data_IF_208889373027
#
_entry.id   IF_208889373027
#
_cell.length_a   1.000
_cell.length_b   1.000
_cell.length_c   1.000
_cell.angle_alpha   90.00
_cell.angle_beta   90.00
_cell.angle_gamma   90.00
#
_symmetry.space_group_name_H-M   'P 1'
#
loop_
_entity.id
_entity.type
_entity.pdbx_description
1 polymer ?
#
# COMPACT_ATOMS: atom_id res chain seq x y z
N UNK A 1 -20.54 6.96 20.50
CA UNK A 1 -19.67 7.49 18.53
C UNK A 1 -18.87 5.86 18.71
N UNK A 2 -18.29 5.48 19.15
CA UNK A 2 -16.91 4.51 18.91
C UNK A 2 -18.11 3.15 18.38
N UNK A 3 -19.09 3.12 19.18
CA UNK A 3 -19.21 2.04 18.70
C UNK A 3 -20.01 2.08 17.08
N UNK A 4 -19.94 2.74 16.33
CA UNK A 4 -20.12 3.79 15.05
C UNK A 4 -19.32 3.72 14.34
N UNK A 5 -17.94 3.98 14.37
CA UNK A 5 -16.99 4.31 13.92
C UNK A 5 -16.22 2.50 13.70
N UNK A 6 -16.29 1.67 15.01
CA UNK A 6 -16.25 0.19 14.61
C UNK A 6 -17.05 -0.39 13.49
N UNK A 7 -18.18 -0.36 13.40
CA UNK A 7 -19.27 -0.88 12.52
C UNK A 7 -18.65 -0.17 11.07
N UNK A 8 -18.27 0.85 11.14
CA UNK A 8 -17.57 1.16 9.89
C UNK A 8 -16.23 0.79 9.40
N UNK A 9 -15.91 0.54 10.24
CA UNK A 9 -14.79 -0.19 9.79
C UNK A 9 -14.26 -1.95 9.19
N UNK A 10 -13.04 -2.11 8.41
CA UNK A 10 -12.54 -3.37 8.15
C UNK A 10 -12.90 -4.14 9.20
N UNK A 11 -12.52 -3.77 10.60
CA UNK A 11 -12.67 -4.85 11.86
C UNK A 11 -13.80 -5.14 11.83
N UNK A 12 -15.20 -4.97 11.73
CA UNK A 12 -16.51 -4.99 11.65
C UNK A 12 -17.34 -6.51 11.04
N UNK A 13 -17.55 -7.45 11.43
CA UNK A 13 -18.58 -8.38 11.31
C UNK A 13 -19.20 -7.83 9.68
N UNK A 14 -18.59 -8.55 8.66
CA UNK A 14 -19.39 -8.35 7.52
C UNK A 14 -19.03 -7.41 6.88
N UNK A 15 -18.01 -6.47 7.27
CA UNK A 15 -17.42 -5.40 6.76
C UNK A 15 -16.81 -5.15 4.91
N UNK A 16 -16.21 -6.89 5.10
CA UNK A 16 -15.47 -7.72 3.55
C UNK A 16 -16.69 -8.15 3.20
N UNK A 17 -16.98 -8.62 2.05
CA UNK A 17 -17.39 -9.25 1.18
C UNK A 17 -16.77 -10.77 1.24
N UNK A 18 -18.29 -11.85 1.03
CA UNK A 18 -18.05 -13.42 1.82
C UNK A 18 -16.86 -13.84 0.91
N UNK A 19 -17.06 -13.36 -0.74
CA UNK A 19 -16.40 -13.47 -1.89
C UNK A 19 -15.26 -12.81 -1.58
N UNK A 20 -14.57 -12.23 -0.88
CA UNK A 20 -12.88 -11.62 -0.25
C UNK A 20 -12.91 -12.08 0.89
N UNK A 21 -13.06 -13.40 1.26
CA UNK A 21 -12.60 -14.10 2.49
C UNK A 21 -11.29 -14.25 2.64
N UNK A 22 -9.89 -14.51 1.64
CA UNK A 22 -9.00 -14.51 1.54
C UNK A 22 -8.10 -13.07 1.37
N UNK A 23 -9.05 -12.05 1.53
CA UNK A 23 -8.56 -10.71 1.58
C UNK A 23 -8.88 -10.14 2.84
N UNK A 24 -9.23 -10.90 3.87
CA UNK A 24 -9.40 -10.22 5.00
C UNK A 24 -8.79 -10.02 6.01
N UNK A 25 -7.17 -11.19 6.16
CA UNK A 25 -5.99 -10.91 7.10
C UNK A 25 -5.53 -9.58 6.41
N UNK A 26 -5.65 -9.82 5.24
CA UNK A 26 -4.73 -8.62 4.60
C UNK A 26 -5.27 -7.19 4.71
N UNK A 27 -6.41 -7.05 4.65
CA UNK A 27 -6.73 -5.93 4.82
C UNK A 27 -6.95 -5.73 6.60
N UNK A 28 -7.53 -6.24 7.74
CA UNK A 28 -7.48 -6.47 8.35
C UNK A 28 -5.93 -6.49 9.40
N UNK A 29 -4.70 -7.20 8.95
CA UNK A 29 -4.10 -7.26 9.81
C UNK A 29 -2.25 -6.62 8.87
N UNK A 30 -2.53 -7.09 7.70
CA UNK A 30 -0.83 -6.64 6.77
C UNK A 30 -0.63 -5.31 6.16
N UNK A 31 -1.65 -5.32 5.71
CA UNK A 31 -2.07 -3.88 4.81
C UNK A 31 -1.99 -2.12 6.10
N UNK A 32 -2.70 -2.43 7.34
CA UNK A 32 -2.70 -1.54 8.23
C UNK A 32 -1.41 -1.50 8.98
N UNK A 33 -0.62 -2.94 8.82
CA UNK A 33 0.62 -3.08 9.66
C UNK A 33 1.61 -2.11 8.69
N UNK A 34 1.49 -2.48 7.77
CA UNK A 34 2.60 -2.20 6.71
C UNK A 34 2.55 -0.79 6.55
N UNK A 35 0.88 0.13 6.37
CA UNK A 35 1.15 1.32 6.26
C UNK A 35 1.45 2.00 7.58
N UNK A 36 1.29 1.53 8.99
CA UNK A 36 2.81 2.23 10.16
C UNK A 36 3.84 1.67 10.07
N UNK A 37 4.06 0.66 9.47
CA UNK A 37 5.65 0.51 9.02
C UNK A 37 6.36 2.03 8.02
N UNK A 38 5.27 2.44 7.07
CA UNK A 38 6.02 3.17 6.40
C UNK A 38 5.59 4.64 6.93
N UNK A 39 4.42 4.87 7.93
CA UNK A 39 4.87 5.91 8.50
C UNK A 39 5.98 6.12 9.25
N UNK A 40 6.61 5.21 10.13
CA UNK A 40 7.43 4.99 11.24
C UNK A 40 8.43 5.37 10.22
N UNK A 41 8.79 4.99 8.80
CA UNK A 41 9.80 4.75 8.26
C UNK A 41 10.04 6.32 7.62
N UNK A 42 8.84 6.90 7.32
CA UNK A 42 8.85 8.48 7.46
C UNK A 42 9.38 9.43 8.10
N UNK A 43 9.24 9.26 9.00
CA UNK A 43 9.26 10.07 10.88
C UNK A 43 11.06 9.48 10.48
N UNK A 44 10.99 8.34 10.49
CA UNK A 44 12.59 8.57 10.87
C UNK A 44 13.43 8.58 9.59
N UNK A 45 12.96 8.73 8.56
CA UNK A 45 13.60 9.39 7.56
C UNK A 45 14.00 10.24 7.68
N UNK A 46 12.76 11.38 8.02
CA UNK A 46 13.14 12.74 8.23
C UNK A 46 14.19 13.12 9.41
N UNK A 47 14.09 12.13 10.39
CA UNK A 47 14.55 12.79 11.73
C UNK A 47 16.18 12.51 11.81
N UNK A 48 16.75 11.30 10.63
CA UNK A 48 18.07 10.56 11.16
C UNK A 48 18.81 10.57 9.32
N UNK A 49 18.21 11.81 8.60
CA UNK A 49 19.02 11.71 7.68
C UNK A 49 18.91 10.32 6.74
N UNK A 50 18.90 10.86 5.42
CA UNK A 50 19.20 9.57 4.23
C UNK A 50 20.45 9.63 3.41
N UNK A 51 21.66 9.00 4.02
CA UNK A 51 22.76 9.44 3.33
C UNK A 51 22.40 9.46 2.18
N UNK A 52 22.47 8.48 1.46
CA UNK A 52 21.78 8.27 0.13
C UNK A 52 21.14 9.09 -1.02
N UNK A 53 20.55 9.44 -0.84
CA UNK A 53 19.38 11.05 -0.94
C UNK A 53 20.24 11.99 -0.52
N UNK A 54 20.91 12.50 0.53
CA UNK A 54 21.77 13.37 0.59
C UNK A 54 23.05 13.95 -0.41
N UNK A 55 23.10 13.08 -0.59
CA UNK A 55 24.50 12.98 -2.01
C UNK A 55 23.87 13.30 -3.46
N UNK A 56 22.45 12.97 -3.64
CA UNK A 56 21.66 13.38 -4.99
C UNK A 56 20.59 14.69 -4.71
N UNK A 57 19.93 14.64 -3.42
CA UNK A 57 19.05 15.81 -3.13
C UNK A 57 19.42 16.83 -2.35
N UNK A 58 19.04 18.13 -2.34
CA UNK A 58 18.98 19.10 -1.26
C UNK A 58 18.34 18.22 0.01
N UNK A 59 18.55 18.69 1.25
CA UNK A 59 18.02 18.50 2.38
C UNK A 59 17.05 18.60 2.04
N UNK A 60 16.49 19.48 2.38
CA UNK A 60 14.32 20.41 2.33
C UNK A 60 13.78 19.32 1.63
N UNK A 61 14.21 18.99 0.58
CA UNK A 61 13.36 17.94 -0.31
C UNK A 61 13.64 16.34 0.01
N UNK A 62 14.64 15.83 0.15
CA UNK A 62 14.34 14.97 1.46
C UNK A 62 13.92 14.86 2.30
N UNK A 63 13.37 15.70 3.26
CA UNK A 63 12.75 16.12 4.64
C UNK A 63 10.84 15.82 3.92
N UNK A 64 11.11 16.61 3.32
CA UNK A 64 10.17 16.86 2.11
C UNK A 64 9.05 15.38 1.87
N UNK A 65 10.13 15.00 0.79
CA UNK A 65 9.58 13.56 0.67
C UNK A 65 9.33 12.62 1.65
N UNK A 66 10.56 12.46 2.82
CA UNK A 66 9.87 11.44 4.06
C UNK A 66 8.73 11.94 4.82
N UNK A 67 8.51 13.35 5.28
CA UNK A 67 7.51 13.78 5.57
C UNK A 67 5.85 13.43 4.55
N UNK A 68 6.35 13.23 3.28
CA UNK A 68 5.18 13.22 2.62
C UNK A 68 4.70 11.67 2.24
N UNK A 69 5.77 10.70 2.87
CA UNK A 69 5.61 9.59 2.71
C UNK A 69 5.06 9.24 4.18
N UNK A 70 4.95 9.61 5.23
CA UNK A 70 4.16 9.43 6.43
C UNK A 70 2.96 10.17 6.37
N UNK A 71 2.66 11.13 5.67
CA UNK A 71 1.51 11.60 5.32
C UNK A 71 0.33 10.77 4.47
N UNK A 72 1.19 10.12 3.65
CA UNK A 72 0.57 9.31 2.33
C UNK A 72 0.65 7.79 3.25
N UNK A 73 1.41 7.54 3.87
CA UNK A 73 0.79 6.35 4.95
C UNK A 73 -0.06 6.55 5.69
N UNK A 74 -0.35 7.51 6.61
CA UNK A 74 -1.66 8.00 7.22
C UNK A 74 -2.39 7.74 6.70
N UNK A 75 -2.87 8.50 5.10
CA UNK A 75 -4.03 8.37 4.44
C UNK A 75 -4.43 7.15 4.36
N UNK A 76 -3.15 6.42 3.65
CA UNK A 76 -3.67 4.74 3.48
C UNK A 76 -4.01 4.04 4.34
N UNK A 77 -3.41 4.12 5.71
CA UNK A 77 -4.07 3.38 6.86
C UNK A 77 -5.37 3.64 7.11
N UNK A 78 -6.07 5.31 7.03
CA UNK A 78 -7.09 5.87 7.39
C UNK A 78 -8.21 5.29 6.35
N UNK A 79 -7.36 5.30 4.64
CA UNK A 79 -8.40 4.46 3.83
C UNK A 79 -8.79 3.02 3.64
N UNK A 80 -7.42 2.08 4.27
CA UNK A 80 -7.87 0.76 4.30
C UNK A 80 -8.69 0.07 5.84
N UNK A 81 -9.01 0.99 6.35
CA UNK A 81 -9.50 0.89 7.71
C UNK A 81 -11.10 1.59 7.79
N UNK A 82 -11.09 2.29 6.41
CA UNK A 82 -12.51 2.37 5.74
C UNK A 82 -13.15 1.99 4.79
N UNK A 83 -13.97 1.04 4.31
CA UNK A 83 -14.29 0.44 3.34
C UNK A 83 -14.89 1.62 1.97
N UNK A 84 -15.49 2.79 2.67
CA UNK A 84 -15.90 3.61 2.18
C UNK A 84 -15.22 4.28 1.87
N UNK A 85 -13.92 4.91 2.05
CA UNK A 85 -12.85 5.64 1.65
C UNK A 85 -11.81 4.79 0.50
N UNK A 86 -12.50 3.91 -0.08
CA UNK A 86 -11.44 3.16 -1.01
C UNK A 86 -10.75 4.01 -1.86
N UNK A 87 -11.15 5.50 -2.36
CA UNK A 87 -10.54 5.91 -3.56
C UNK A 87 -9.65 7.18 -2.70
N UNK A 88 -9.57 7.20 -1.46
CA UNK A 88 -8.27 8.16 -0.41
C UNK A 88 -7.64 6.24 -0.75
N UNK A 89 -7.45 5.15 0.08
CA UNK A 89 -6.47 4.37 -0.34
C UNK A 89 -5.89 4.80 -1.65
N UNK A 90 -6.88 4.33 -2.50
CA UNK A 90 -6.18 4.04 -3.87
C UNK A 90 -4.91 5.40 -4.07
N UNK A 91 -5.83 6.49 -4.29
CA UNK A 91 -4.89 7.56 -4.03
C UNK A 91 -3.55 7.97 -3.63
N UNK A 92 -3.57 7.32 -2.43
CA UNK A 92 -2.75 7.16 -1.42
C UNK A 92 -1.29 6.47 -1.42
N UNK A 93 -2.18 4.94 -1.94
CA UNK A 93 -1.01 4.17 -2.22
C UNK A 93 -0.24 4.44 -4.02
N UNK A 94 -1.13 4.86 -4.43
CA UNK A 94 -0.38 5.57 -6.04
C UNK A 94 0.62 6.37 -5.33
N UNK A 95 0.61 7.40 -4.72
CA UNK A 95 1.72 7.99 -4.20
C UNK A 95 2.36 7.40 -3.34
N UNK A 96 2.05 6.41 -2.65
CA UNK A 96 3.59 5.49 -1.89
C UNK A 96 4.27 4.87 -3.07
N UNK A 97 3.79 4.24 -4.28
CA UNK A 97 4.55 3.25 -4.95
C UNK A 97 5.48 4.54 -5.56
N UNK A 98 4.92 5.11 -5.97
CA UNK A 98 5.91 6.83 -6.94
C UNK A 98 6.83 7.01 -5.69
N UNK A 99 6.95 7.43 -4.43
CA UNK A 99 7.65 7.60 -3.72
C UNK A 99 8.88 6.67 -3.15
N UNK A 100 8.23 5.45 -3.15
CA UNK A 100 8.99 4.46 -2.19
C UNK A 100 9.79 4.19 -3.85
N UNK A 101 9.37 3.86 -5.47
CA UNK A 101 10.20 3.83 -6.35
C UNK A 101 11.16 4.76 -6.90
N UNK A 102 11.19 5.50 -5.79
CA UNK A 102 12.46 6.74 -6.00
C UNK A 102 13.95 6.35 -5.70
N UNK A 103 13.40 5.66 -4.32
CA UNK A 103 14.46 5.10 -3.65
C UNK A 103 15.59 3.98 -3.99
N UNK A 104 14.58 2.92 -4.29
CA UNK A 104 15.44 2.02 -4.93
C UNK A 104 15.88 2.35 -6.60
N UNK A 105 15.38 2.89 -7.35
CA UNK A 105 16.08 3.29 -8.46
C UNK A 105 17.45 4.24 -8.31
N UNK A 106 17.59 4.99 -7.18
CA UNK A 106 18.97 5.97 -7.40
C UNK A 106 19.68 4.72 -6.81
N UNK A 107 19.79 3.89 -5.74
CA UNK A 107 20.64 2.92 -5.17
C UNK A 107 20.50 1.50 -6.48
N UNK A 108 20.10 1.59 -7.35
CA UNK A 108 19.87 0.19 -8.26
C UNK A 108 20.61 1.15 -9.22
N UNK A 109 20.61 2.49 -9.89
CA UNK A 109 21.16 3.32 -10.78
C UNK A 109 23.23 3.19 -10.16
N UNK A 110 23.20 3.72 -9.07
CA UNK A 110 24.55 3.74 -7.98
C UNK A 110 24.78 2.70 -7.79
N UNK A 111 24.46 1.49 -7.74
CA UNK A 111 24.81 0.02 -7.68
C UNK A 111 25.94 -0.31 -8.75
N UNK A 112 25.79 0.12 -10.09
CA UNK A 112 25.90 -0.45 -11.02
C UNK A 112 27.77 0.26 -11.28
N UNK A 113 28.46 0.64 -10.20
CA UNK A 113 29.77 0.67 -10.01
C UNK A 113 30.25 -0.46 -9.15
N UNK A 114 29.60 -1.22 -8.91
CA UNK A 114 30.30 -3.02 -8.41
C UNK A 114 29.62 -2.84 -6.79
N UNK A 115 28.83 -2.41 -6.44
CA UNK A 115 28.66 -2.13 -4.99
C UNK A 115 27.40 -3.52 -4.51
N UNK A 116 27.57 -3.77 -4.18
CA UNK A 116 26.49 -5.20 -3.91
C UNK A 116 25.66 -5.17 -2.68
N UNK A 117 25.98 -4.15 -1.81
CA UNK A 117 25.19 -3.86 -0.80
C UNK A 117 24.07 -3.13 -1.03
N UNK A 118 24.49 -2.40 -1.11
CA UNK A 118 23.28 -1.05 -2.83
C UNK A 118 22.27 -1.72 -3.68
N UNK A 119 23.13 -3.04 -4.06
CA UNK A 119 21.96 -3.67 -4.78
C UNK A 119 21.68 -4.86 -4.13
N UNK A 120 21.92 -5.06 -2.96
CA UNK A 120 20.44 -6.00 -2.30
C UNK A 120 20.04 -4.98 -1.79
N UNK A 121 20.02 -4.10 -1.11
CA UNK A 121 19.12 -2.61 -0.80
C UNK A 121 17.87 -2.43 -1.56
N UNK A 122 18.71 -2.05 -2.74
CA UNK A 122 17.65 -1.67 -3.86
C UNK A 122 16.65 -2.70 -4.63
N UNK A 123 16.84 -3.98 -4.16
CA UNK A 123 15.92 -4.42 -4.78
C UNK A 123 15.08 -4.96 -3.32
N UNK A 124 15.62 -5.04 -2.61
CA UNK A 124 14.79 -4.82 -1.28
C UNK A 124 13.77 -4.12 -0.87
N UNK A 125 13.84 -2.90 -1.58
CA UNK A 125 13.38 -1.64 -1.09
C UNK A 125 12.55 -1.94 -2.33
N UNK A 126 12.75 -2.00 -3.88
CA UNK A 126 11.93 -2.35 -4.72
C UNK A 126 10.76 -3.77 -4.81
N UNK A 127 11.31 -4.80 -3.83
CA UNK A 127 10.07 -5.39 -3.51
C UNK A 127 9.06 -5.12 -2.90
N UNK A 128 9.14 -4.08 -1.77
CA UNK A 128 8.34 -3.88 -0.78
C UNK A 128 7.10 -2.74 -2.00
N UNK A 129 7.63 -1.96 -3.05
CA UNK A 129 6.72 -1.71 -3.90
C UNK A 129 5.19 -2.47 -4.17
N UNK A 130 6.12 -3.89 -4.30
CA UNK A 130 4.63 -4.71 -4.93
C UNK A 130 3.72 -5.10 -3.77
N UNK A 131 3.95 -4.61 -2.47
CA UNK A 131 2.74 -4.96 -1.57
C UNK A 131 1.65 -3.28 -1.90
N UNK A 132 1.92 -2.03 -2.04
CA UNK A 132 0.93 -1.53 -2.59
C UNK A 132 0.71 -1.48 -3.44
N UNK A 133 1.35 -1.36 -4.45
CA UNK A 133 0.65 -2.19 -6.29
C UNK A 133 -0.30 -3.39 -5.94
N UNK A 134 -0.47 -4.63 -5.59
CA UNK A 134 -1.25 -5.55 -5.69
C UNK A 134 -2.19 -5.14 -5.22
N UNK A 135 -1.97 -4.04 -3.95
CA UNK A 135 -3.17 -3.85 -3.24
C UNK A 135 -4.11 -2.79 -4.78
N UNK A 136 -3.35 -1.44 -4.92
CA UNK A 136 -4.00 -0.61 -6.20
C UNK A 136 -4.84 -1.57 -7.14
N UNK A 137 -3.95 -2.42 -7.60
CA UNK A 137 -4.46 -3.48 -8.64
C UNK A 137 -5.95 -4.09 -8.49
N UNK A 138 -6.16 -5.06 -6.66
CA UNK A 138 -7.10 -5.03 -6.41
C UNK A 138 -8.27 -3.80 -6.26
N UNK A 139 -7.99 -2.64 -6.12
CA UNK A 139 -8.58 -1.62 -5.75
C UNK A 139 -9.67 -1.37 -7.10
N UNK A 140 -8.62 -1.11 -7.84
CA UNK A 140 -9.13 -0.36 -9.66
C UNK A 140 -9.78 -1.71 -10.06
N UNK A 141 -9.71 -3.29 -10.05
CA UNK A 141 -10.48 -4.68 -10.64
C UNK A 141 -11.82 -4.30 -9.42
N UNK A 142 -11.76 -4.13 -8.18
CA UNK A 142 -13.32 -4.01 -7.31
C UNK A 142 -13.96 -2.46 -7.85
N UNK A 143 -13.31 -1.40 -8.44
CA UNK A 143 -13.80 -0.47 -8.31
C UNK A 143 -14.33 -0.06 -10.16
N UNK A 144 -13.64 -0.93 -10.71
CA UNK A 144 -14.47 -1.18 -12.55
C UNK A 144 -15.44 -2.35 -12.43
N UNK A 145 -15.62 -3.41 -11.51
CA UNK A 145 -16.39 -4.46 -11.23
C UNK A 145 -17.80 -3.62 -10.77
N UNK A 146 -17.64 -2.93 -9.80
CA UNK A 146 -18.57 -2.49 -9.68
C UNK A 146 -19.49 -1.30 -10.78
N UNK A 147 -18.60 -0.79 -11.67
CA UNK A 147 -19.41 -0.09 -12.36
C UNK A 147 -19.69 -0.27 -13.65
N UNK A 148 -19.17 -1.84 -14.43
CA UNK A 148 -19.44 -2.87 -15.38
C UNK A 148 -20.90 -3.43 -15.06
N UNK A 149 -21.06 -3.31 -13.36
CA UNK A 149 -22.08 -4.04 -13.32
C UNK A 149 -22.36 -5.82 -13.52
N UNK A 150 -21.13 -6.60 -13.57
CA UNK A 150 -20.73 -7.84 -13.92
C UNK A 150 -21.86 -8.49 -12.80
N UNK A 151 -22.40 -9.29 -12.96
CA UNK A 151 -22.74 -10.07 -12.11
C UNK A 151 -21.74 -11.20 -11.05
N UNK A 152 -22.14 -11.33 -9.90
CA UNK A 152 -21.02 -12.02 -9.04
C UNK A 152 -21.37 -13.30 -9.54
N UNK A 153 -19.68 -13.94 -10.05
CA UNK A 153 -19.40 -15.21 -10.66
C UNK A 153 -20.60 -16.43 -9.16
N UNK A 154 -21.36 -16.92 -9.41
CA UNK A 154 -22.46 -17.71 -8.81
C UNK A 154 -22.36 -18.92 -9.70
N UNK A 155 -22.45 -18.82 -11.08
CA UNK A 155 -22.68 -19.94 -11.92
C UNK A 155 -21.95 -20.70 -11.90
N UNK A 156 -20.34 -20.69 -11.53
CA UNK A 156 -19.50 -21.83 -11.78
C UNK A 156 -20.03 -22.88 -10.88
N UNK A 157 -20.23 -22.68 -9.96
CA UNK A 157 -20.29 -23.73 -8.75
C UNK A 157 -21.21 -24.79 -8.72
N UNK A 158 -22.12 -24.79 -9.49
CA UNK A 158 -23.48 -25.41 -9.69
C UNK A 158 -22.89 -27.04 -10.85
N UNK A 159 -22.39 -26.69 -11.65
CA UNK A 159 -21.69 -27.44 -12.93
C UNK A 159 -21.10 -28.51 -12.51
N UNK A 160 -20.28 -28.18 -11.40
CA UNK A 160 -19.97 -29.61 -10.65
C UNK A 160 -20.43 -30.28 -9.96
N UNK A 161 -21.79 -29.92 -9.13
CA UNK A 161 -22.38 -30.67 -8.37
C UNK A 161 -23.63 -31.72 -9.09
N UNK A 162 -23.51 -31.50 -10.21
CA UNK A 162 -24.38 -32.52 -11.39
C UNK A 162 -23.71 -33.43 -12.30
N UNK A 163 -22.70 -33.55 -11.91
CA UNK A 163 -21.44 -34.47 -12.79
C UNK A 163 -20.52 -35.53 -11.76
#
# INVERSE_FOLDING_TARGET
MFARLFRASVWARGAVPAHERDDQLDARFFLPLFDVGIIILGIFGAMNHIPALDQHYPEPLVDALAYSLSLAGALALVGVSFPRLERLELCAKFFLIAALAVYPAVLLLTAAGGDNQRWVAGIGLALLVLIPFRRVVRLIVRIWRHRVGYPATEELTTIDADA
#
